data_IF_114121764045
#
_entry.id   IF_114121764045
#
_cell.length_a   1.000
_cell.length_b   1.000
_cell.length_c   1.000
_cell.angle_alpha   90.00
_cell.angle_beta   90.00
_cell.angle_gamma   90.00
#
_symmetry.space_group_name_H-M   'P 1'
#
loop_
_entity.id
_entity.type
_entity.pdbx_description
1 polymer ?
#
# COMPACT_ATOMS: atom_id res chain seq x y z
N UNK A 1 74.07 1.60 -27.74
CA UNK A 1 73.64 2.70 -26.60
C UNK A 1 72.08 2.78 -27.52
N UNK A 2 71.02 1.86 -26.37
CA UNK A 2 69.63 2.23 -26.83
C UNK A 2 68.71 3.32 -27.10
N UNK A 3 68.81 3.38 -28.14
CA UNK A 3 67.65 4.83 -28.60
C UNK A 3 66.34 4.19 -28.24
N UNK A 4 65.05 4.62 -27.56
CA UNK A 4 63.71 4.48 -27.40
C UNK A 4 62.76 5.66 -27.70
N UNK A 5 62.09 5.23 -28.90
CA UNK A 5 61.47 6.16 -29.71
C UNK A 5 59.91 6.40 -28.44
N UNK A 6 59.72 7.19 -28.67
CA UNK A 6 58.06 7.53 -28.07
C UNK A 6 56.80 6.76 -28.52
N UNK A 7 55.75 6.86 -27.83
CA UNK A 7 54.37 6.67 -27.91
C UNK A 7 53.51 6.13 -26.82
N UNK A 8 52.33 7.02 -26.57
CA UNK A 8 51.27 6.14 -25.97
C UNK A 8 50.42 7.72 -24.87
N UNK A 9 50.10 8.33 -25.06
CA UNK A 9 48.91 8.78 -24.46
C UNK A 9 47.92 7.81 -24.30
N UNK A 10 47.51 7.27 -23.17
CA UNK A 10 46.18 6.63 -23.03
C UNK A 10 45.31 8.02 -22.20
N UNK A 11 44.36 8.60 -22.89
CA UNK A 11 43.47 9.03 -22.29
C UNK A 11 42.55 7.45 -21.62
N UNK A 12 41.96 7.53 -20.65
CA UNK A 12 41.10 6.51 -19.92
C UNK A 12 39.77 7.62 -19.08
N UNK A 13 38.94 7.63 -19.79
CA UNK A 13 37.91 8.48 -18.94
C UNK A 13 36.99 7.07 -18.17
N UNK A 14 37.50 6.85 -17.09
CA UNK A 14 36.32 6.26 -16.21
C UNK A 14 36.00 7.29 -15.09
N UNK A 15 34.82 8.36 -15.17
CA UNK A 15 34.32 8.82 -14.56
C UNK A 15 33.10 9.23 -14.52
N UNK A 16 32.22 8.46 -13.92
CA UNK A 16 31.04 8.95 -13.93
C UNK A 16 30.08 7.66 -14.11
N UNK A 17 29.88 6.63 -13.18
CA UNK A 17 28.74 5.58 -13.03
C UNK A 17 28.18 5.49 -11.32
N UNK A 18 29.26 6.26 -10.55
CA UNK A 18 28.84 5.70 -9.16
C UNK A 18 27.97 6.58 -8.37
N UNK A 19 27.17 7.19 -8.64
CA UNK A 19 25.96 8.34 -8.67
C UNK A 19 24.61 8.37 -9.04
N UNK A 20 24.23 7.09 -9.85
CA UNK A 20 22.69 7.39 -9.86
C UNK A 20 21.65 7.51 -8.49
N UNK A 21 21.44 8.84 -8.31
CA UNK A 21 20.25 8.49 -6.78
C UNK A 21 19.41 7.44 -6.84
N UNK A 22 19.35 6.82 -6.05
CA UNK A 22 18.27 5.70 -6.30
C UNK A 22 16.69 6.49 -6.44
N UNK A 23 16.36 6.59 -7.78
CA UNK A 23 14.90 6.89 -7.47
C UNK A 23 13.61 6.10 -6.95
N UNK A 24 13.47 7.14 -5.99
CA UNK A 24 12.66 6.92 -4.40
C UNK A 24 11.38 7.26 -5.61
N UNK A 25 10.42 7.13 -6.54
CA UNK A 25 9.41 7.36 -6.72
C UNK A 25 8.69 6.38 -5.90
N UNK A 26 8.13 7.67 -4.60
CA UNK A 26 7.00 6.93 -3.65
C UNK A 26 6.12 6.65 -4.42
N UNK A 27 6.03 5.59 -4.90
CA UNK A 27 4.87 4.61 -5.73
C UNK A 27 3.54 4.20 -5.03
N UNK A 28 2.81 5.08 -4.53
CA UNK A 28 1.39 5.16 -3.68
C UNK A 28 0.86 3.58 -4.31
N UNK A 29 0.24 2.66 -3.66
CA UNK A 29 -0.42 1.82 -4.12
C UNK A 29 -1.80 2.61 -4.50
N UNK A 30 -2.27 1.98 -5.64
CA UNK A 30 -4.13 2.52 -5.79
C UNK A 30 -4.91 1.25 -4.89
N UNK A 31 -5.34 2.52 -3.98
CA UNK A 31 -5.96 1.50 -2.96
C UNK A 31 -7.41 1.93 -2.79
N UNK A 32 -8.28 1.10 -2.62
CA UNK A 32 -9.75 1.05 -2.76
C UNK A 32 -10.24 0.95 -1.24
N UNK A 33 -11.06 1.23 -0.38
CA UNK A 33 -11.45 0.68 0.98
C UNK A 33 -13.18 0.77 0.71
N UNK A 34 -14.02 -0.41 0.90
CA UNK A 34 -15.06 -0.70 1.16
C UNK A 34 -15.66 -1.43 2.27
N UNK A 35 -17.23 -0.65 2.49
CA UNK A 35 -17.89 -1.41 3.34
C UNK A 35 -18.34 -2.89 3.52
N UNK A 36 -17.67 -3.79 4.58
CA UNK A 36 -17.78 -5.35 4.13
C UNK A 36 -17.97 -5.61 5.38
N UNK A 37 -18.50 -7.43 5.37
CA UNK A 37 -19.37 -8.23 5.85
C UNK A 37 -20.75 -7.97 6.32
N UNK A 38 -21.08 -8.45 7.76
CA UNK A 38 -22.72 -8.25 8.17
C UNK A 38 -22.81 -6.27 8.03
N UNK A 39 -23.62 -6.30 7.24
CA UNK A 39 -24.18 -4.68 7.59
C UNK A 39 -22.96 -3.96 7.69
N UNK A 40 -21.59 -4.30 6.91
CA UNK A 40 -20.78 -2.76 6.52
C UNK A 40 -19.89 -2.73 7.62
N UNK A 41 -19.70 -3.77 8.85
CA UNK A 41 -19.41 -3.31 10.01
C UNK A 41 -17.88 -3.47 10.79
N UNK A 42 -17.30 -3.94 8.98
CA UNK A 42 -15.94 -4.32 8.67
C UNK A 42 -16.01 -3.35 7.77
N UNK A 43 -14.23 -3.25 7.13
CA UNK A 43 -14.05 -2.07 5.82
C UNK A 43 -12.80 -3.51 5.27
N UNK A 44 -13.31 -3.33 3.76
CA UNK A 44 -11.88 -4.53 2.97
C UNK A 44 -11.23 -3.19 2.22
N UNK A 45 -10.12 -3.41 2.67
CA UNK A 45 -9.16 -2.37 1.94
C UNK A 45 -8.34 -3.47 0.88
N UNK A 46 -8.17 -2.63 -0.74
CA UNK A 46 -7.49 -3.68 -1.40
C UNK A 46 -6.43 -2.41 -1.76
N UNK A 47 -5.39 -3.09 -2.23
CA UNK A 47 -4.42 -1.98 -3.09
C UNK A 47 -3.56 -2.97 -3.10
N UNK A 48 -3.22 -2.29 -4.81
CA UNK A 48 -2.63 -3.21 -6.15
C UNK A 48 -1.48 -1.85 -6.39
N UNK A 49 -0.34 -3.70 -6.81
CA UNK A 49 1.25 -2.50 -6.95
C UNK A 49 1.12 -2.33 -8.76
N UNK A 50 2.47 -2.24 -9.10
CA UNK A 50 2.48 -1.71 -10.71
C UNK A 50 1.66 -3.65 -11.32
N UNK A 51 1.43 -3.31 -12.57
CA UNK A 51 1.32 -4.27 -13.34
C UNK A 51 2.80 -4.40 -14.31
N UNK A 52 3.40 -6.13 -13.83
CA UNK A 52 4.60 -6.48 -14.10
C UNK A 52 4.38 -6.68 -15.49
N UNK A 53 5.66 -7.13 -16.45
CA UNK A 53 5.80 -7.07 -17.74
C UNK A 53 5.26 -8.46 -18.25
N UNK A 54 4.68 -9.46 -17.30
CA UNK A 54 3.85 -10.58 -17.40
C UNK A 54 2.27 -10.37 -17.77
N UNK A 55 1.94 -8.86 -17.13
CA UNK A 55 0.63 -8.88 -17.21
C UNK A 55 -0.18 -8.66 -15.85
N UNK A 56 0.64 -9.56 -14.90
CA UNK A 56 0.52 -10.06 -13.34
C UNK A 56 0.35 -8.88 -12.45
N UNK A 57 -0.23 -8.65 -11.23
CA UNK A 57 -0.01 -7.21 -10.44
C UNK A 57 -0.31 -7.83 -9.04
N UNK A 58 0.42 -7.67 -8.00
CA UNK A 58 0.68 -8.01 -6.72
C UNK A 58 -0.50 -7.01 -6.11
N UNK A 59 -1.52 -7.87 -5.46
CA UNK A 59 -2.73 -7.63 -4.68
C UNK A 59 -2.52 -7.82 -3.20
N UNK A 60 -2.71 -7.13 -2.27
CA UNK A 60 -2.62 -6.74 -1.18
C UNK A 60 -4.42 -6.38 -0.72
N UNK A 61 -4.98 -7.23 0.23
CA UNK A 61 -6.06 -7.63 0.80
C UNK A 61 -6.40 -7.51 2.28
N UNK A 62 -7.11 -6.73 2.98
CA UNK A 62 -6.74 -6.41 4.36
C UNK A 62 -8.85 -6.23 5.02
N UNK A 63 -9.40 -7.38 5.88
CA UNK A 63 -10.39 -7.29 6.32
C UNK A 63 -10.11 -6.53 7.33
N UNK A 64 -10.59 -5.45 8.24
CA UNK A 64 -10.51 -4.66 9.73
C UNK A 64 -11.54 -3.64 9.61
N UNK A 65 -11.24 -3.90 11.13
CA UNK A 65 -12.37 -2.75 11.97
C UNK A 65 -10.94 -0.98 12.22
N UNK A 66 -11.44 -0.26 11.98
CA UNK A 66 -10.94 1.01 12.03
C UNK A 66 -10.64 0.90 13.70
N UNK A 67 -9.33 1.99 14.01
CA UNK A 67 -9.54 1.77 15.45
C UNK A 67 -10.65 3.28 15.90
N UNK A 68 -11.37 3.44 16.45
CA UNK A 68 -12.81 4.17 16.87
C UNK A 68 -12.69 4.57 18.27
N UNK A 69 -13.50 5.20 18.95
CA UNK A 69 -14.43 6.15 19.94
C UNK A 69 -15.82 4.95 19.88
N UNK A 70 -16.14 4.27 20.58
CA UNK A 70 -17.07 3.63 21.02
C UNK A 70 -18.11 4.77 21.41
N UNK A 71 -19.00 5.21 20.89
CA UNK A 71 -20.71 5.97 21.28
C UNK A 71 -20.82 5.94 22.37
N UNK A 72 -20.84 6.70 23.54
CA UNK A 72 -21.79 6.28 25.02
C UNK A 72 -23.17 6.19 24.37
N UNK A 73 -24.41 5.11 24.50
CA UNK A 73 -25.39 4.64 24.15
C UNK A 73 -26.07 4.59 25.54
N UNK A 74 -27.00 4.87 26.05
CA UNK A 74 -27.88 5.21 26.89
C UNK A 74 -29.63 4.38 26.72
N UNK A 75 -29.95 3.07 26.83
CA UNK A 75 -31.04 2.82 26.65
C UNK A 75 -31.96 2.78 27.66
N UNK A 76 -33.27 3.21 27.82
CA UNK A 76 -33.57 3.40 28.77
C UNK A 76 -35.69 2.78 28.83
N UNK A 77 -35.94 2.02 29.47
CA UNK A 77 -37.15 1.06 29.71
C UNK A 77 -38.20 1.98 30.38
N UNK A 78 -38.85 1.37 30.56
CA UNK A 78 -39.99 1.73 31.60
C UNK A 78 -39.45 1.83 32.89
N UNK A 79 -38.94 1.47 33.63
CA UNK A 79 -38.20 0.76 34.86
C UNK A 79 -36.73 1.32 35.26
N UNK A 80 -35.92 0.99 34.23
CA UNK A 80 -34.42 1.03 34.26
C UNK A 80 -34.00 1.83 32.71
N UNK A 81 -32.20 2.15 33.19
CA UNK A 81 -31.72 2.57 32.05
C UNK A 81 -30.53 1.75 32.10
N UNK A 82 -30.14 1.18 30.84
CA UNK A 82 -28.69 0.78 30.83
C UNK A 82 -28.07 1.53 29.98
N UNK A 83 -26.68 1.95 30.24
CA UNK A 83 -25.77 2.71 29.43
C UNK A 83 -24.05 1.88 29.43
N UNK A 84 -24.01 1.87 28.07
CA UNK A 84 -22.92 1.50 27.49
C UNK A 84 -22.16 2.37 26.36
N UNK A 85 -20.77 1.95 26.10
CA UNK A 85 -20.14 2.52 25.70
C UNK A 85 -18.83 3.55 25.85
N UNK A 86 -18.58 4.86 25.48
CA UNK A 86 -17.92 5.31 26.32
C UNK A 86 -15.88 5.10 26.03
N UNK A 87 -15.42 4.11 25.99
CA UNK A 87 -14.40 3.93 25.26
C UNK A 87 -13.53 3.60 23.61
N UNK A 88 -12.43 3.70 23.65
CA UNK A 88 -11.50 3.42 22.74
C UNK A 88 -11.34 2.25 22.23
N UNK A 89 -11.55 1.74 21.24
CA UNK A 89 -11.26 0.16 20.89
C UNK A 89 -10.39 0.27 19.68
N UNK A 90 -8.92 -0.38 19.85
CA UNK A 90 -8.14 -0.13 18.99
C UNK A 90 -8.36 -0.93 17.52
N UNK A 91 -7.77 -0.97 16.83
CA UNK A 91 -7.79 -1.49 15.00
C UNK A 91 -7.96 -3.22 15.27
N UNK A 92 -8.64 -3.78 14.80
CA UNK A 92 -8.80 -5.63 14.58
C UNK A 92 -8.86 -4.97 13.53
N UNK A 93 -7.58 -6.48 13.50
CA UNK A 93 -7.38 -6.58 11.74
C UNK A 93 -8.03 -8.74 11.79
N UNK A 94 -8.83 -8.62 10.91
CA UNK A 94 -9.63 -10.20 10.74
C UNK A 94 -8.52 -10.78 9.44
N UNK A 95 -8.37 -10.45 8.45
CA UNK A 95 -7.66 -10.87 7.95
C UNK A 95 -6.82 -10.18 6.49
N UNK A 96 -5.70 -10.41 6.72
CA UNK A 96 -4.48 -9.67 5.87
C UNK A 96 -3.40 -10.83 4.85
N UNK A 97 -3.58 -10.22 3.62
CA UNK A 97 -3.23 -11.23 2.55
C UNK A 97 -3.00 -10.51 1.16
N UNK A 98 -1.68 -11.67 1.04
CA UNK A 98 -1.18 -10.77 -0.30
C UNK A 98 -0.85 -11.48 -1.05
N UNK A 99 -0.95 -11.77 -2.69
CA UNK A 99 -0.88 -12.52 -3.50
C UNK A 99 -0.99 -11.76 -5.10
N UNK A 100 -0.31 -12.65 -6.19
CA UNK A 100 -0.27 -12.23 -7.52
C UNK A 100 -1.85 -12.08 -7.76
N UNK A 101 -2.34 -11.54 -9.10
CA UNK A 101 -3.04 -11.40 -9.75
C UNK A 101 -3.17 -11.53 -10.88
N UNK A 102 -4.14 -11.87 -11.98
CA UNK A 102 -3.71 -11.74 -13.10
C UNK A 102 -5.48 -11.18 -13.62
N UNK A 103 -5.59 -10.23 -14.81
CA UNK A 103 -6.88 -9.98 -15.36
C UNK A 103 -7.97 -11.19 -15.25
N UNK A 104 -7.24 -12.90 -15.21
CA UNK A 104 -8.41 -13.77 -15.82
C UNK A 104 -8.37 -14.58 -14.10
N UNK A 105 -8.06 -14.28 -13.40
CA UNK A 105 -7.93 -14.31 -11.31
C UNK A 105 -7.81 -13.88 -10.72
N UNK A 106 -8.56 -12.64 -11.13
CA UNK A 106 -9.14 -11.47 -10.28
C UNK A 106 -10.28 -12.37 -9.46
N UNK A 107 -10.23 -12.34 -8.03
CA UNK A 107 -11.44 -13.35 -7.23
C UNK A 107 -12.70 -11.86 -7.53
N UNK A 108 -14.00 -13.02 -8.00
CA UNK A 108 -15.80 -12.40 -8.02
C UNK A 108 -15.75 -11.02 -6.52
N UNK A 109 -16.13 -9.90 -7.17
CA UNK A 109 -16.29 -9.15 -6.46
C UNK A 109 -15.14 -8.32 -5.99
N UNK A 110 -14.35 -8.39 -6.23
CA UNK A 110 -13.25 -7.83 -6.14
C UNK A 110 -12.82 -6.61 -7.48
N UNK A 111 -12.61 -5.17 -7.77
CA UNK A 111 -11.89 -4.44 -8.45
C UNK A 111 -10.89 -5.16 -9.38
N UNK A 112 -11.09 -4.63 -10.19
CA UNK A 112 -10.06 -5.19 -11.43
C UNK A 112 -8.30 -4.15 -11.30
N UNK A 113 -7.35 -4.09 -11.76
CA UNK A 113 -6.45 -3.45 -11.35
C UNK A 113 -6.39 -2.14 -11.24
N UNK A 114 -6.20 -1.87 -9.94
CA UNK A 114 -6.10 -0.16 -9.16
C UNK A 114 -4.69 0.35 -9.73
N UNK A 115 -4.97 1.38 -10.36
CA UNK A 115 -3.27 1.93 -10.73
C UNK A 115 -2.57 2.72 -9.38
N UNK A 116 -1.27 2.79 -9.58
CA UNK A 116 -0.79 3.32 -8.33
C UNK A 116 -0.51 5.02 -9.03
N UNK A 117 -0.72 5.06 -7.88
CA UNK A 117 -0.77 7.01 -7.94
C UNK A 117 0.93 6.89 -7.72
N UNK A 118 1.37 8.20 -8.94
CA UNK A 118 2.63 8.71 -8.05
C UNK A 118 2.87 10.44 -8.34
N UNK A 119 2.46 10.53 -6.79
CA UNK A 119 2.73 11.43 -6.11
C UNK A 119 3.95 12.20 -6.37
N UNK A 120 3.71 13.46 -7.20
CA UNK A 120 5.15 13.91 -6.62
C UNK A 120 5.26 14.68 -5.06
N UNK A 121 6.51 15.63 -4.58
CA UNK A 121 6.66 15.58 -3.02
C UNK A 121 5.19 16.41 -2.39
N UNK A 122 3.90 16.13 -3.04
CA UNK A 122 3.05 17.00 -2.51
C UNK A 122 1.83 16.67 -1.63
N UNK A 123 2.13 14.95 -1.25
CA UNK A 123 1.66 14.33 0.15
C UNK A 123 0.38 13.51 -0.19
N UNK A 124 -0.30 12.74 -0.68
CA UNK A 124 -0.87 11.81 0.28
C UNK A 124 -0.14 10.50 0.94
N UNK A 125 -0.60 10.38 2.52
CA UNK A 125 -0.06 9.48 3.09
C UNK A 125 -0.65 7.88 2.82
N UNK A 126 -0.15 7.06 2.25
CA UNK A 126 -0.49 5.49 2.47
C UNK A 126 -0.79 4.99 3.74
N UNK A 127 -1.99 4.21 4.37
CA UNK A 127 -2.39 3.53 5.06
C UNK A 127 -0.90 2.80 5.03
N UNK A 128 -0.44 2.44 6.66
CA UNK A 128 0.90 2.02 6.64
C UNK A 128 0.54 0.02 6.57
N UNK A 129 1.48 -0.33 5.39
CA UNK A 129 1.04 -1.77 5.19
C UNK A 129 1.92 -2.52 6.23
N UNK A 130 2.67 -2.23 7.05
CA UNK A 130 3.69 -2.67 8.03
C UNK A 130 3.28 -3.83 9.03
#
# INVERSE_FOLDING_TARGET
>A
MKRKLALGITISAYVGISWAPQANADVQLGCESIPWGFLGTQTRSICDGPIQPDGSWVRFRMVWIPAHQVPVSTSCGTYTCTTSGGYWQNEKVFEKVKYPVTPATVVPGEPGWLPPTYTDASGFTPINFN
#
